data_IF_865132203892
#
_entry.id   IF_865132203892
#
_cell.length_a   1.000
_cell.length_b   1.000
_cell.length_c   1.000
_cell.angle_alpha   90.00
_cell.angle_beta   90.00
_cell.angle_gamma   90.00
#
_symmetry.space_group_name_H-M   'P 1'
#
loop_
_entity.id
_entity.type
_entity.pdbx_description
1 polymer ?
#
# COMPACT_ATOMS: atom_id res chain seq x y z
N UNK A 1 -7.82 -18.80 29.06
CA UNK A 1 -8.65 -19.54 29.05
C UNK A 1 -10.38 -18.57 28.94
N UNK A 2 -10.41 -17.19 29.01
CA UNK A 2 -11.96 -17.05 28.83
C UNK A 2 -12.45 -17.10 27.84
N UNK A 3 -11.04 -16.69 26.41
CA UNK A 3 -11.91 -16.91 25.87
C UNK A 3 -12.26 -18.00 24.85
N UNK A 4 -11.56 -18.75 25.17
CA UNK A 4 -11.36 -20.27 24.58
C UNK A 4 -12.89 -21.04 25.15
N UNK A 5 -13.56 -20.52 26.47
CA UNK A 5 -15.06 -20.61 26.72
C UNK A 5 -16.29 -20.08 26.39
N UNK A 6 -15.68 -18.52 25.63
CA UNK A 6 -16.63 -17.85 24.77
C UNK A 6 -17.15 -18.52 23.43
N UNK A 7 -16.23 -19.01 22.91
CA UNK A 7 -16.00 -19.69 21.62
C UNK A 7 -16.54 -20.71 22.11
N UNK A 8 -16.44 -21.55 22.96
CA UNK A 8 -17.62 -22.81 22.81
C UNK A 8 -18.82 -22.88 23.40
N UNK A 9 -19.07 -21.75 24.16
CA UNK A 9 -20.23 -20.92 23.92
C UNK A 9 -21.02 -20.69 23.10
N UNK A 10 -20.44 -19.76 21.96
CA UNK A 10 -21.11 -19.48 20.77
C UNK A 10 -21.40 -20.70 19.47
N UNK A 11 -20.31 -21.93 19.70
CA UNK A 11 -20.45 -23.05 19.23
C UNK A 11 -21.90 -23.81 19.58
N UNK A 12 -21.59 -23.84 20.79
CA UNK A 12 -23.35 -24.59 21.40
C UNK A 12 -24.41 -23.94 20.89
N UNK A 13 -24.15 -22.80 21.43
CA UNK A 13 -25.76 -21.86 20.70
C UNK A 13 -25.66 -21.76 19.13
N UNK A 14 -25.04 -21.85 18.37
CA UNK A 14 -25.04 -21.91 16.70
C UNK A 14 -25.51 -23.31 16.54
N UNK A 15 -25.11 -24.24 17.51
CA UNK A 15 -25.46 -25.75 17.14
C UNK A 15 -26.79 -25.68 17.27
N UNK A 16 -27.11 -25.48 18.37
CA UNK A 16 -28.59 -25.61 19.07
C UNK A 16 -29.91 -24.65 18.04
N UNK A 17 -29.51 -23.70 17.09
CA UNK A 17 -29.88 -22.43 17.11
C UNK A 17 -29.64 -22.77 15.51
N UNK A 18 -29.07 -23.78 15.03
CA UNK A 18 -29.15 -23.61 13.32
C UNK A 18 -30.62 -23.66 12.91
N UNK A 19 -30.74 -23.17 11.89
CA UNK A 19 -32.37 -23.05 11.22
C UNK A 19 -32.07 -24.02 10.54
N UNK A 20 -33.50 -24.69 10.16
CA UNK A 20 -34.12 -25.82 9.40
C UNK A 20 -34.51 -25.49 8.21
N UNK A 21 -34.78 -26.47 7.77
CA UNK A 21 -35.77 -26.27 5.90
C UNK A 21 -36.63 -25.79 6.43
N UNK A 22 -37.84 -26.02 6.85
CA UNK A 22 -38.82 -25.25 7.39
C UNK A 22 -38.85 -23.72 7.89
N UNK A 23 -37.75 -23.37 8.44
CA UNK A 23 -37.62 -22.02 8.61
C UNK A 23 -37.11 -21.21 7.67
N UNK A 24 -36.46 -21.82 6.67
CA UNK A 24 -35.83 -21.14 5.19
C UNK A 24 -37.32 -20.75 4.31
N UNK A 25 -38.02 -22.00 4.82
CA UNK A 25 -39.48 -22.09 3.75
C UNK A 25 -40.25 -20.90 4.45
N UNK A 26 -40.52 -20.51 5.61
CA UNK A 26 -41.12 -19.36 6.59
C UNK A 26 -40.52 -18.08 5.77
N UNK A 27 -39.27 -18.01 6.11
CA UNK A 27 -38.43 -16.84 5.81
C UNK A 27 -38.80 -16.08 4.20
N UNK A 28 -38.87 -17.24 3.57
CA UNK A 28 -39.37 -16.84 2.18
C UNK A 28 -40.33 -16.38 2.00
N UNK A 29 -41.53 -17.10 2.45
CA UNK A 29 -43.08 -16.77 2.67
C UNK A 29 -43.36 -15.50 3.28
N UNK A 30 -42.57 -15.33 4.88
CA UNK A 30 -43.00 -14.22 5.39
C UNK A 30 -42.55 -13.16 4.51
N UNK A 31 -41.21 -13.02 4.13
CA UNK A 31 -40.72 -11.66 3.76
C UNK A 31 -41.44 -11.34 2.42
N UNK A 32 -42.46 -11.41 1.96
CA UNK A 32 -43.54 -11.32 0.65
C UNK A 32 -44.40 -10.21 1.46
N UNK A 33 -45.10 -10.94 2.49
CA UNK A 33 -45.96 -10.16 3.41
C UNK A 33 -45.82 -9.01 3.90
N UNK A 34 -45.12 -8.29 4.11
CA UNK A 34 -44.93 -7.24 5.06
C UNK A 34 -43.50 -5.97 4.19
N UNK A 35 -43.67 -5.34 3.66
CA UNK A 35 -42.76 -4.03 3.25
C UNK A 35 -42.80 -3.00 4.29
N UNK A 36 -41.24 -3.11 4.95
CA UNK A 36 -40.99 -2.81 6.11
C UNK A 36 -39.97 -2.57 5.47
N UNK A 37 -39.71 -0.84 4.91
CA UNK A 37 -38.47 0.22 4.49
C UNK A 37 -37.36 -0.28 4.40
N UNK A 38 -36.36 0.15 3.90
CA UNK A 38 -35.06 -0.13 3.36
C UNK A 38 -34.60 -1.49 3.07
N UNK A 39 -34.59 -1.96 1.93
CA UNK A 39 -33.64 -2.96 0.84
C UNK A 39 -34.63 -3.05 -0.58
N UNK A 40 -34.08 -1.90 -1.26
CA UNK A 40 -34.77 -1.61 -2.69
C UNK A 40 -34.39 -2.41 -3.60
N UNK A 41 -33.67 -3.56 -3.34
CA UNK A 41 -33.27 -4.44 -4.47
C UNK A 41 -33.81 -6.07 -4.16
N UNK A 42 -34.15 -6.16 -3.01
CA UNK A 42 -34.41 -7.60 -2.23
C UNK A 42 -36.06 -7.68 -2.49
N UNK A 43 -37.06 -6.63 -2.32
CA UNK A 43 -38.12 -6.39 -2.60
C UNK A 43 -38.41 -6.84 -4.60
N UNK A 44 -37.88 -6.76 -5.45
CA UNK A 44 -38.26 -6.98 -6.71
C UNK A 44 -37.61 -8.57 -7.04
N UNK A 45 -36.72 -9.00 -6.42
CA UNK A 45 -36.74 -10.48 -6.24
C UNK A 45 -37.75 -11.16 -5.92
N UNK A 46 -38.30 -10.97 -4.94
CA UNK A 46 -39.45 -11.62 -4.06
C UNK A 46 -40.49 -11.57 -4.75
N UNK A 47 -41.24 -10.34 -5.08
CA UNK A 47 -42.28 -9.77 -5.66
C UNK A 47 -42.69 -10.83 -7.09
N UNK A 48 -41.34 -11.19 -7.50
CA UNK A 48 -41.23 -11.94 -8.85
C UNK A 48 -41.92 -13.72 -8.60
N UNK A 49 -41.50 -13.82 -7.05
CA UNK A 49 -42.58 -15.39 -6.59
C UNK A 49 -43.43 -15.61 -6.43
N UNK A 50 -44.74 -15.05 -7.41
CA UNK A 50 -45.76 -15.50 -7.36
C UNK A 50 -46.20 -16.92 -8.05
N UNK A 51 -45.39 -17.59 -8.30
CA UNK A 51 -45.72 -18.62 -9.28
C UNK A 51 -44.43 -19.69 -8.12
N UNK A 52 -44.45 -19.80 -6.92
CA UNK A 52 -43.90 -21.69 -6.53
C UNK A 52 -42.72 -21.42 -5.76
N UNK A 53 -42.13 -22.27 -4.97
CA UNK A 53 -40.95 -21.90 -4.35
C UNK A 53 -40.01 -22.55 -5.48
N UNK A 54 -38.57 -21.83 -5.92
CA UNK A 54 -38.09 -22.02 -7.13
C UNK A 54 -37.46 -23.30 -6.03
N UNK A 55 -36.70 -24.05 -7.45
CA UNK A 55 -35.86 -25.22 -7.17
C UNK A 55 -34.58 -24.90 -6.34
N UNK A 56 -33.80 -24.91 -4.85
CA UNK A 56 -33.13 -24.84 -4.28
C UNK A 56 -32.43 -26.41 -3.85
N UNK A 57 -31.05 -25.94 -3.48
CA UNK A 57 -30.28 -27.10 -2.81
C UNK A 57 -30.00 -26.63 -1.22
N UNK A 58 -30.67 -27.39 -0.75
CA UNK A 58 -29.91 -26.87 0.81
C UNK A 58 -29.08 -28.18 1.39
N UNK A 59 -27.96 -27.15 1.92
CA UNK A 59 -26.65 -27.47 1.94
C UNK A 59 -26.92 -27.46 3.61
N UNK A 60 -26.82 -28.96 4.26
CA UNK A 60 -26.77 -28.37 6.36
C UNK A 60 -25.32 -28.63 6.48
N UNK A 61 -25.24 -28.01 7.42
CA UNK A 61 -23.78 -27.96 8.28
C UNK A 61 -23.97 -27.94 9.69
N UNK A 62 -23.09 -28.94 10.55
CA UNK A 62 -23.26 -28.96 11.88
C UNK A 62 -24.06 -27.53 12.54
N UNK A 63 -23.06 -26.20 12.31
CA UNK A 63 -23.31 -25.23 12.67
C UNK A 63 -24.08 -23.85 11.76
N UNK A 64 -24.25 -23.92 10.66
CA UNK A 64 -24.87 -23.15 9.83
C UNK A 64 -25.33 -23.98 8.57
N UNK A 65 -26.53 -23.51 8.13
CA UNK A 65 -27.09 -23.77 6.51
C UNK A 65 -26.77 -23.05 5.67
N UNK A 66 -26.73 -23.79 4.31
CA UNK A 66 -26.46 -22.57 3.34
C UNK A 66 -27.34 -22.95 2.09
N UNK A 67 -28.21 -22.02 1.59
CA UNK A 67 -28.98 -22.69 0.62
C UNK A 67 -28.94 -21.53 -0.56
N UNK A 68 -28.82 -22.56 -1.63
CA UNK A 68 -28.37 -21.94 -3.08
C UNK A 68 -29.38 -22.13 -4.15
N UNK A 69 -30.10 -21.08 -4.63
CA UNK A 69 -30.95 -21.36 -5.80
C UNK A 69 -30.73 -21.79 -6.96
N UNK A 70 -31.23 -23.18 -7.90
CA UNK A 70 -30.64 -23.12 -9.05
C UNK A 70 -30.17 -22.36 -9.89
N UNK A 71 -30.12 -21.58 -9.99
CA UNK A 71 -30.17 -20.15 -11.13
C UNK A 71 -28.77 -19.65 -10.72
N UNK A 72 -27.85 -20.13 -9.28
CA UNK A 72 -26.90 -18.97 -8.66
C UNK A 72 -27.10 -17.73 -8.22
N UNK A 73 -28.61 -17.49 -8.70
CA UNK A 73 -28.86 -16.14 -8.24
C UNK A 73 -28.62 -14.98 -6.90
N UNK A 74 -29.12 -16.10 -6.32
CA UNK A 74 -28.47 -15.85 -4.45
C UNK A 74 -28.50 -17.13 -3.84
N UNK A 75 -27.14 -16.91 -2.72
CA UNK A 75 -26.93 -17.55 -1.95
C UNK A 75 -28.06 -17.15 -0.45
N UNK A 76 -28.07 -17.95 0.35
CA UNK A 76 -28.69 -17.76 1.83
C UNK A 76 -27.80 -18.17 2.79
N UNK A 77 -27.03 -18.00 3.98
CA UNK A 77 -26.43 -18.20 4.87
C UNK A 77 -27.42 -18.54 6.28
N UNK A 78 -27.85 -19.22 6.37
CA UNK A 78 -28.80 -20.11 8.11
C UNK A 78 -27.56 -20.03 9.23
N UNK A 79 -28.00 -18.86 10.32
CA UNK A 79 -26.87 -18.79 11.03
C UNK A 79 -27.60 -18.50 12.35
N UNK A 80 -27.79 -18.95 13.84
CA UNK A 80 -28.25 -18.19 15.01
C UNK A 80 -29.42 -18.23 14.53
N UNK A 81 -30.36 -18.76 14.29
CA UNK A 81 -31.93 -18.89 13.69
C UNK A 81 -32.08 -17.32 12.89
N UNK A 82 -31.42 -17.00 12.32
CA UNK A 82 -31.63 -15.90 11.30
C UNK A 82 -31.28 -16.46 9.85
N UNK A 83 -31.56 -16.03 8.63
CA UNK A 83 -31.26 -16.09 7.05
C UNK A 83 -31.24 -14.98 6.95
N UNK A 84 -29.65 -14.59 6.33
CA UNK A 84 -29.00 -13.73 5.57
C UNK A 84 -28.58 -13.68 4.26
N UNK A 85 -28.65 -12.82 3.21
CA UNK A 85 -28.13 -12.89 1.88
C UNK A 85 -26.82 -13.10 2.17
N UNK A 86 -26.00 -14.06 1.48
CA UNK A 86 -24.54 -14.03 1.04
C UNK A 86 -24.16 -13.09 -0.22
N UNK A 87 -25.03 -13.26 -1.09
CA UNK A 87 -25.15 -12.84 -2.62
C UNK A 87 -23.90 -11.00 -2.55
N UNK A 88 -24.99 -10.04 -1.45
CA UNK A 88 -24.33 -8.64 -0.86
C UNK A 88 -22.70 -9.07 -0.64
N UNK A 89 -22.52 -9.81 -0.02
CA UNK A 89 -21.28 -9.73 0.68
C UNK A 89 -19.66 -10.63 -0.13
N UNK A 90 -20.19 -11.38 -1.12
CA UNK A 90 -19.36 -11.81 -1.98
C UNK A 90 -18.66 -10.88 -2.79
N UNK A 91 -19.45 -9.38 -3.42
CA UNK A 91 -19.13 -8.17 -4.03
C UNK A 91 -17.94 -8.00 -3.09
N UNK A 92 -18.02 -7.99 -2.18
CA UNK A 92 -16.41 -7.09 -1.49
C UNK A 92 -14.98 -7.96 -1.98
N UNK A 93 -14.83 -9.44 -2.08
CA UNK A 93 -13.75 -10.21 -1.83
C UNK A 93 -13.31 -10.58 -3.58
N UNK A 94 -14.42 -10.02 -4.38
CA UNK A 94 -13.72 -10.30 -5.61
C UNK A 94 -12.96 -9.08 -6.32
N UNK A 95 -12.13 -8.50 -5.62
CA UNK A 95 -11.55 -7.13 -6.22
C UNK A 95 -10.29 -8.05 -6.63
N UNK A 96 -9.75 -9.35 -6.79
CA UNK A 96 -8.37 -9.38 -7.19
C UNK A 96 -9.12 -10.84 -8.23
N UNK A 97 -8.54 -10.28 -9.44
CA UNK A 97 -8.78 -11.08 -10.60
C UNK A 97 -10.17 -10.25 -11.65
N UNK A 98 -10.19 -9.58 -13.09
CA UNK A 98 -10.28 -9.60 -14.34
C UNK A 98 -11.49 -8.46 -14.10
N UNK A 99 -11.51 -8.28 -15.48
CA UNK A 99 -11.93 -6.63 -15.87
C UNK A 99 -13.61 -6.94 -15.49
N UNK A 100 -14.37 -6.15 -15.25
CA UNK A 100 -15.90 -5.67 -15.08
C UNK A 100 -17.01 -6.19 -15.80
N UNK A 101 -17.24 -7.23 -16.15
CA UNK A 101 -18.57 -7.62 -16.38
C UNK A 101 -18.99 -6.77 -16.24
N UNK A 102 -20.46 -6.09 -17.11
CA UNK A 102 -21.23 -5.03 -17.24
C UNK A 102 -22.42 -5.17 -16.03
N UNK A 103 -21.80 -4.55 -14.93
CA UNK A 103 -22.78 -4.79 -13.63
C UNK A 103 -23.37 -3.14 -13.10
N UNK A 104 -24.60 -2.50 -13.23
CA UNK A 104 -25.21 -1.62 -12.74
C UNK A 104 -24.64 -0.27 -12.95
N UNK A 105 -24.51 0.63 -13.84
CA UNK A 105 -23.92 1.89 -13.68
C UNK A 105 -24.76 2.61 -12.87
N UNK A 106 -25.46 2.41 -12.21
CA UNK A 106 -26.32 3.56 -10.77
C UNK A 106 -25.28 2.97 -9.67
N UNK A 107 -24.85 1.74 -9.75
CA UNK A 107 -24.00 1.21 -8.30
C UNK A 107 -22.21 2.17 -8.17
N UNK A 108 -21.62 2.39 -9.25
CA UNK A 108 -20.54 2.79 -10.07
C UNK A 108 -20.76 4.60 -9.34
N UNK A 109 -21.95 4.75 -10.08
CA UNK A 109 -22.72 6.59 -9.81
C UNK A 109 -22.40 7.03 -8.81
N UNK A 110 -23.27 5.86 -7.67
CA UNK A 110 -23.48 6.52 -6.36
C UNK A 110 -21.84 6.18 -5.64
N UNK A 111 -21.00 5.53 -5.66
CA UNK A 111 -20.01 5.31 -5.22
C UNK A 111 -19.26 6.82 -5.62
N UNK A 112 -19.05 7.05 -7.13
CA UNK A 112 -18.29 7.76 -7.06
C UNK A 112 -18.56 9.59 -6.95
N UNK A 113 -20.20 9.56 -7.12
CA UNK A 113 -20.76 10.55 -5.88
C UNK A 113 -20.22 11.08 -4.76
N UNK A 114 -20.23 9.94 -3.68
CA UNK A 114 -19.81 9.88 -2.42
C UNK A 114 -18.36 10.16 -2.46
N UNK A 115 -17.36 9.63 -3.06
CA UNK A 115 -16.34 10.07 -3.26
C UNK A 115 -16.13 11.52 -3.78
N UNK A 116 -16.43 12.40 -4.75
CA UNK A 116 -16.35 13.34 -5.06
C UNK A 116 -16.75 14.41 -3.75
N UNK A 117 -18.29 14.22 -3.46
CA UNK A 117 -18.48 14.64 -2.13
C UNK A 117 -17.26 15.12 -1.16
N UNK A 118 -16.79 13.84 -0.63
CA UNK A 118 -15.66 13.26 0.63
C UNK A 118 -14.59 14.48 -0.14
N UNK A 119 -14.31 14.50 -1.30
CA UNK A 119 -13.21 15.32 -1.96
C UNK A 119 -12.92 16.53 -1.68
N UNK A 120 -14.40 17.08 -1.92
CA UNK A 120 -15.02 18.45 -1.88
C UNK A 120 -14.62 18.98 -0.80
N UNK A 121 -14.69 17.93 0.77
CA UNK A 121 -14.74 18.52 2.11
C UNK A 121 -13.62 18.72 2.14
N UNK A 122 -12.79 17.72 1.88
CA UNK A 122 -11.06 17.81 2.01
C UNK A 122 -10.68 18.89 1.42
N UNK A 123 -10.90 19.64 -0.19
CA UNK A 123 -10.73 21.03 -0.62
C UNK A 123 -11.35 21.89 0.45
N UNK A 124 -12.35 21.85 1.01
CA UNK A 124 -12.97 22.99 1.96
C UNK A 124 -11.97 23.02 2.92
N UNK A 125 -11.57 22.03 3.81
CA UNK A 125 -10.92 21.95 4.67
C UNK A 125 -8.79 22.53 4.33
N UNK A 126 -8.81 21.91 3.44
CA UNK A 126 -7.63 22.89 2.71
C UNK A 126 -7.43 24.54 2.14
N UNK A 127 -8.58 25.16 2.21
CA UNK A 127 -8.96 26.66 2.42
C UNK A 127 -9.11 27.00 3.54
N UNK A 128 -9.61 25.85 4.50
CA UNK A 128 -9.83 26.74 5.47
C UNK A 128 -8.05 26.99 6.42
N UNK A 129 -7.78 25.66 6.06
CA UNK A 129 -6.14 25.51 6.85
C UNK A 129 -5.36 26.74 6.38
N UNK A 130 -5.20 26.92 5.41
CA UNK A 130 -4.81 27.99 4.11
C UNK A 130 -4.82 28.98 5.04
N UNK A 131 -6.16 29.78 5.07
CA UNK A 131 -6.15 30.82 5.92
C UNK A 131 -5.65 31.21 7.45
N UNK A 132 -5.90 29.91 8.20
CA UNK A 132 -4.93 30.05 9.03
C UNK A 132 -3.44 29.86 9.01
N UNK A 133 -3.05 29.95 7.99
CA UNK A 133 -1.25 29.38 7.48
C UNK A 133 -1.01 28.51 8.19
N UNK A 134 -1.77 27.35 8.09
CA UNK A 134 -1.17 25.95 8.20
C UNK A 134 -1.00 24.96 7.19
N UNK A 135 -0.18 25.85 6.24
CA UNK A 135 0.24 24.93 4.85
C UNK A 135 0.66 23.71 4.88
N UNK A 136 0.91 22.78 5.74
CA UNK A 136 1.47 21.36 6.09
C UNK A 136 -0.15 20.86 5.97
N UNK A 137 -0.96 21.17 6.98
CA UNK A 137 -2.39 20.71 7.08
C UNK A 137 -3.16 20.89 5.73
N UNK A 138 -2.79 22.22 4.73
CA UNK A 138 -3.58 22.51 4.05
C UNK A 138 -3.08 22.06 2.64
N UNK A 139 -1.71 21.21 2.58
CA UNK A 139 -0.86 20.81 1.19
C UNK A 139 -1.37 19.42 1.23
N UNK A 140 -1.38 18.47 2.79
CA UNK A 140 -2.14 17.00 3.46
C UNK A 140 -3.46 17.24 2.53
N UNK A 141 -4.23 18.23 3.19
CA UNK A 141 -5.83 17.70 2.80
C UNK A 141 -5.88 17.78 1.05
N UNK A 142 -5.35 18.83 0.49
CA UNK A 142 -5.31 18.80 -1.45
C UNK A 142 -4.67 17.87 -1.85
N UNK A 143 -3.85 16.85 -1.38
CA UNK A 143 -3.23 15.68 -1.78
C UNK A 143 -4.51 14.40 -1.34
N UNK A 144 -5.25 14.78 -0.34
CA UNK A 144 -6.09 13.80 0.23
C UNK A 144 -7.59 13.95 -0.91
N UNK A 145 -7.49 14.80 -1.35
CA UNK A 145 -8.79 15.52 -1.77
C UNK A 145 -8.36 14.66 -3.64
N UNK A 146 -7.01 15.53 -4.17
CA UNK A 146 -6.60 14.64 -5.38
C UNK A 146 -6.42 13.06 -5.09
N UNK A 147 -6.33 12.35 -4.37
CA UNK A 147 -6.12 11.13 -4.15
C UNK A 147 -7.49 10.37 -4.30
N UNK A 148 -8.54 10.71 -3.75
CA UNK A 148 -10.27 10.46 -3.27
C UNK A 148 -10.55 10.90 -5.03
N UNK A 149 -10.16 11.83 -5.85
CA UNK A 149 -10.70 12.34 -7.09
C UNK A 149 -9.85 11.43 -8.29
N UNK A 150 -8.79 11.02 -7.77
CA UNK A 150 -8.14 9.43 -8.23
C UNK A 150 -8.41 8.75 -8.67
N UNK A 151 -9.68 7.98 -7.33
CA UNK A 151 -10.05 6.90 -7.35
C UNK A 151 -11.43 6.56 -8.11
N UNK A 152 -12.02 7.88 -8.79
CA UNK A 152 -12.94 8.09 -9.83
C UNK A 152 -12.61 7.95 -11.37
N UNK A 153 -13.42 7.38 -11.90
CA UNK A 153 -13.49 7.00 -13.56
C UNK A 153 -13.53 8.14 -14.42
N UNK A 154 -14.14 9.34 -13.81
CA UNK A 154 -14.75 10.03 -14.95
C UNK A 154 -13.18 11.15 -15.44
N UNK A 155 -13.36 11.68 -16.55
CA UNK A 155 -12.29 12.36 -16.83
C UNK A 155 -12.27 13.65 -16.12
N UNK A 156 -13.74 14.42 -16.02
CA UNK A 156 -13.72 15.48 -14.84
C UNK A 156 -12.75 15.06 -13.55
N UNK A 157 -13.38 13.81 -12.85
CA UNK A 157 -12.54 13.82 -11.64
C UNK A 157 -10.86 12.92 -11.49
N UNK A 158 -10.24 12.80 -12.78
CA UNK A 158 -9.23 13.42 -13.20
C UNK A 158 -8.58 14.36 -13.43
N UNK A 159 -9.04 15.29 -14.42
CA UNK A 159 -8.71 16.60 -14.36
C UNK A 159 -8.57 17.15 -12.97
N UNK A 160 -9.98 17.05 -12.13
CA UNK A 160 -9.38 17.82 -10.60
C UNK A 160 -8.66 17.27 -10.21
N UNK A 161 -8.76 15.98 -9.84
CA UNK A 161 -7.18 15.49 -8.75
C UNK A 161 -5.50 15.97 -9.78
N UNK A 162 -5.50 16.19 -10.95
CA UNK A 162 -4.24 17.20 -11.15
C UNK A 162 -4.50 18.35 -10.89
N UNK A 163 -5.20 18.88 -10.77
CA UNK A 163 -6.04 20.35 -10.34
C UNK A 163 -5.56 20.86 -9.17
N UNK A 164 -5.75 19.53 -8.07
CA UNK A 164 -5.60 19.64 -6.89
C UNK A 164 -3.98 19.18 -6.31
N UNK A 165 -3.17 18.30 -7.10
CA UNK A 165 -1.69 18.79 -6.84
C UNK A 165 -1.08 19.49 -7.11
N UNK A 166 -1.55 20.15 -8.76
CA UNK A 166 -1.38 21.66 -8.48
C UNK A 166 -1.35 22.66 -7.83
N UNK A 167 -2.68 22.68 -6.72
CA UNK A 167 -2.71 23.53 -6.12
C UNK A 167 -1.88 23.76 -4.40
N UNK A 168 -1.74 22.23 -4.45
CA UNK A 168 -0.99 21.71 -3.36
C UNK A 168 0.34 22.14 -3.43
N UNK A 169 0.94 21.72 -4.40
CA UNK A 169 2.49 22.05 -4.98
C UNK A 169 2.90 23.53 -4.59
N UNK A 170 1.42 24.62 -5.44
CA UNK A 170 1.94 25.79 -5.28
C UNK A 170 1.83 26.27 -3.53
N UNK A 171 1.07 25.68 -3.07
CA UNK A 171 0.56 26.40 -1.68
C UNK A 171 1.88 26.06 -0.77
N UNK A 172 2.49 24.93 -1.28
CA UNK A 172 3.66 24.01 -0.26
C UNK A 172 5.17 24.55 -0.74
N UNK A 173 5.15 25.56 -1.84
CA UNK A 173 6.59 25.56 -2.37
C UNK A 173 6.55 26.83 -2.14
N UNK A 174 5.53 27.86 -1.80
CA UNK A 174 5.47 29.42 -1.53
C UNK A 174 5.77 29.31 -0.27
N UNK A 175 4.65 28.36 0.74
CA UNK A 175 5.25 28.08 2.35
C UNK A 175 6.96 27.95 2.68
N UNK A 176 7.33 26.77 1.59
CA UNK A 176 8.83 26.76 2.50
C UNK A 176 9.74 27.89 1.88
N UNK A 177 8.82 28.59 0.50
CA UNK A 177 10.06 29.53 0.59
C UNK A 177 9.82 31.08 1.94
N UNK A 178 8.90 31.00 2.25
CA UNK A 178 8.27 31.87 3.47
C UNK A 178 9.40 31.60 4.80
N UNK A 179 9.25 30.36 4.95
CA UNK A 179 9.78 29.45 5.96
C UNK A 179 11.37 29.53 6.04
N UNK A 180 11.80 29.02 4.53
CA UNK A 180 13.28 29.12 3.96
C UNK A 180 14.10 30.42 4.67
N UNK A 181 13.09 31.88 4.57
CA UNK A 181 14.01 33.10 5.00
C UNK A 181 14.01 33.47 6.46
N UNK A 182 13.62 32.58 7.20
CA UNK A 182 13.67 32.74 8.49
C UNK A 182 14.58 31.28 9.63
N UNK A 183 15.81 31.33 9.58
CA UNK A 183 16.22 30.66 10.39
C UNK A 183 15.96 29.71 11.45
N UNK A 184 15.31 30.56 12.45
CA UNK A 184 14.39 29.62 13.63
C UNK A 184 13.24 28.49 12.61
N UNK A 185 12.47 28.34 11.51
CA UNK A 185 11.72 28.13 11.08
C UNK A 185 11.97 27.04 9.76
N UNK A 186 13.57 27.13 9.50
CA UNK A 186 13.97 26.10 8.36
C UNK A 186 13.72 24.64 8.88
N UNK A 187 13.47 23.69 10.36
CA UNK A 187 13.33 22.72 10.22
C UNK A 187 11.58 22.54 9.38
N UNK A 188 10.44 23.57 10.19
CA UNK A 188 9.55 23.49 9.13
C UNK A 188 9.17 23.72 7.33
N UNK A 189 10.04 24.63 7.08
CA UNK A 189 10.60 24.51 5.04
C UNK A 189 11.29 22.72 4.78
N UNK A 190 11.71 22.53 5.65
CA UNK A 190 12.55 20.89 5.22
C UNK A 190 10.85 20.36 5.43
N UNK A 191 9.79 20.20 6.44
CA UNK A 191 8.85 19.21 6.34
C UNK A 191 8.02 19.89 4.96
N UNK A 192 8.28 21.12 4.39
CA UNK A 192 7.28 21.03 3.55
C UNK A 192 7.78 20.71 2.04
N UNK A 193 9.13 20.75 2.20
CA UNK A 193 9.75 19.72 0.72
C UNK A 193 9.67 18.37 1.16
N UNK A 194 9.90 17.95 2.43
CA UNK A 194 9.60 16.29 2.29
C UNK A 194 8.11 16.13 1.79
N UNK A 195 7.18 17.22 2.37
CA UNK A 195 5.51 16.76 1.95
C UNK A 195 5.95 16.93 0.11
N UNK A 196 6.49 17.85 -0.64
CA UNK A 196 6.40 17.96 -2.19
C UNK A 196 7.23 16.88 -2.74
N UNK A 197 8.33 16.27 -2.28
CA UNK A 197 9.02 15.20 -2.59
C UNK A 197 8.39 14.15 -2.30
N UNK A 198 7.19 13.39 -1.10
CA UNK A 198 6.03 12.52 -1.60
C UNK A 198 4.99 13.06 -2.56
N UNK A 199 4.81 13.87 -2.64
CA UNK A 199 3.60 14.28 -3.59
C UNK A 199 4.03 13.55 -5.74
N UNK A 200 5.43 14.55 -5.58
CA UNK A 200 6.15 14.10 -6.77
C UNK A 200 6.51 13.03 -7.06
N UNK A 201 7.24 11.95 -5.96
CA UNK A 201 6.86 10.59 -6.27
C UNK A 201 5.87 9.74 -6.28
N UNK A 202 4.70 10.61 -5.80
CA UNK A 202 3.71 9.26 -5.66
C UNK A 202 2.47 10.17 -6.47
N UNK A 203 2.32 11.08 -6.49
CA UNK A 203 1.34 11.93 -7.54
C UNK A 203 0.97 11.40 -8.93
N UNK A 204 -0.13 12.20 -9.04
CA UNK A 204 -0.84 12.04 -10.50
C UNK A 204 0.24 12.41 -11.68
N UNK A 205 1.20 13.40 -11.35
CA UNK A 205 2.03 13.77 -12.58
C UNK A 205 3.58 13.41 -12.09
N UNK A 206 3.78 12.01 -11.92
CA UNK A 206 5.15 11.25 -11.24
C UNK A 206 6.22 12.25 -11.73
N UNK A 207 6.90 12.92 -11.10
CA UNK A 207 8.44 13.47 -11.38
C UNK A 207 9.24 13.33 -10.63
N UNK A 208 10.11 12.23 -10.79
CA UNK A 208 11.46 11.59 -10.07
C UNK A 208 12.36 12.52 -9.90
N UNK A 209 12.23 13.49 -10.93
CA UNK A 209 13.35 14.24 -10.84
C UNK A 209 13.47 15.53 -9.62
N UNK A 210 11.97 15.98 -9.98
CA UNK A 210 11.84 17.26 -8.93
C UNK A 210 11.32 16.57 -7.51
N UNK A 211 11.38 15.19 -7.15
CA UNK A 211 11.18 14.25 -5.57
C UNK A 211 12.89 14.36 -5.51
N UNK A 212 13.56 14.30 -6.35
CA UNK A 212 14.57 13.77 -5.46
C UNK A 212 15.47 15.26 -5.21
N UNK A 213 15.11 16.19 -5.99
CA UNK A 213 15.69 17.86 -5.73
C UNK A 213 15.12 17.98 -4.53
N UNK A 214 13.91 17.58 -4.09
CA UNK A 214 12.95 18.25 -3.01
C UNK A 214 12.95 17.54 -1.97
N UNK A 215 13.60 16.44 -1.98
CA UNK A 215 13.93 15.08 -0.96
C UNK A 215 15.94 16.01 -0.24
N UNK A 216 16.19 16.35 -1.28
CA UNK A 216 17.67 16.87 -1.20
C UNK A 216 17.83 17.94 -0.37
N UNK A 217 16.76 19.19 -0.43
CA UNK A 217 16.71 20.25 -0.27
C UNK A 217 16.24 19.95 1.32
N UNK A 218 15.81 18.97 1.23
CA UNK A 218 14.55 18.85 2.88
C UNK A 218 15.23 18.49 3.66
N UNK A 219 16.73 17.15 3.26
CA UNK A 219 17.71 16.87 3.96
C UNK A 219 18.28 18.36 4.02
N UNK A 220 18.82 18.88 3.42
CA UNK A 220 19.95 20.23 3.58
C UNK A 220 19.48 21.30 4.79
N UNK A 221 17.93 21.51 4.43
CA UNK A 221 17.72 22.15 5.60
C UNK A 221 17.42 21.81 7.15
N UNK A 222 17.48 20.23 7.26
CA UNK A 222 17.13 19.40 8.31
C UNK A 222 18.90 19.15 8.86
N UNK A 223 19.85 19.25 8.13
CA UNK A 223 20.92 19.34 8.74
C UNK A 223 21.35 20.70 9.32
N UNK A 224 21.25 21.47 8.52
CA UNK A 224 21.42 22.78 8.87
C UNK A 224 20.89 23.26 10.75
N UNK A 225 19.65 22.80 10.26
CA UNK A 225 18.88 22.55 11.76
C UNK A 225 19.44 21.69 12.99
N UNK A 226 20.00 20.70 12.43
CA UNK A 226 20.95 19.71 13.57
C UNK A 226 19.19 18.39 14.04
N UNK A 227 18.38 18.62 12.59
CA UNK A 227 17.19 17.32 12.86
C UNK A 227 17.29 16.30 12.94
N UNK A 228 17.29 15.14 13.66
CA UNK A 228 17.70 13.78 13.30
C UNK A 228 16.70 13.25 12.02
N UNK A 229 15.99 13.68 11.38
CA UNK A 229 15.36 13.32 9.97
C UNK A 229 16.11 13.38 8.77
N UNK A 230 17.28 14.30 8.96
CA UNK A 230 18.31 14.68 8.03
C UNK A 230 18.41 12.77 7.14
N UNK A 231 18.85 12.03 7.82
CA UNK A 231 19.76 10.54 7.43
C UNK A 231 18.15 10.06 6.46
N UNK A 232 17.07 10.15 7.04
CA UNK A 232 16.03 9.13 6.59
C UNK A 232 15.60 10.27 4.80
N UNK A 233 15.59 11.38 4.98
CA UNK A 233 15.14 12.44 3.92
C UNK A 233 16.23 12.09 2.60
N UNK A 234 17.94 12.07 2.77
CA UNK A 234 18.77 11.39 2.05
C UNK A 234 18.69 10.10 1.52
N UNK A 235 18.20 8.80 2.47
CA UNK A 235 17.80 7.75 1.82
C UNK A 235 17.33 7.38 1.17
N UNK A 236 15.64 8.51 1.08
CA UNK A 236 14.83 8.72 0.52
C UNK A 236 14.91 9.31 -0.90
N UNK A 237 15.66 10.19 -1.16
CA UNK A 237 16.57 10.56 -2.35
C UNK A 237 17.31 9.79 -2.93
N UNK A 238 18.27 8.75 -2.07
CA UNK A 238 18.92 8.31 -2.58
C UNK A 238 18.12 6.33 -3.74
N UNK A 239 17.05 6.21 -2.41
CA UNK A 239 15.98 5.48 -3.09
C UNK A 239 15.23 5.58 -4.78
N UNK A 240 15.41 7.06 -4.90
CA UNK A 240 14.45 7.65 -6.37
C UNK A 240 15.42 8.08 -6.90
N UNK A 241 16.96 8.13 -6.45
CA UNK A 241 18.20 7.81 -7.38
C UNK A 241 18.58 6.78 -8.09
N UNK A 242 18.45 6.03 -7.48
CA UNK A 242 18.57 4.37 -7.72
C UNK A 242 17.35 3.84 -8.66
N UNK A 243 16.37 4.06 -8.14
CA UNK A 243 14.64 3.91 -9.40
C UNK A 243 15.28 4.78 -10.79
N UNK A 244 16.18 6.03 -10.80
CA UNK A 244 15.88 6.65 -12.03
C UNK A 244 17.31 5.64 -12.62
N UNK A 245 18.32 4.97 -12.26
CA UNK A 245 19.68 4.49 -12.33
C UNK A 245 20.96 5.59 -12.86
N UNK A 246 20.77 6.17 -11.53
CA UNK A 246 21.68 6.90 -11.08
C UNK A 246 22.46 6.47 -10.14
N UNK A 247 23.12 5.19 -10.16
CA UNK A 247 23.54 4.40 -9.04
C UNK A 247 24.71 5.10 -7.99
N UNK A 248 25.67 5.42 -9.07
CA UNK A 248 26.88 5.85 -8.42
C UNK A 248 26.24 6.86 -7.64
N UNK A 249 25.40 7.54 -8.20
CA UNK A 249 25.08 9.18 -6.94
C UNK A 249 24.65 8.57 -5.55
N UNK A 250 23.08 7.76 -5.73
CA UNK A 250 22.71 6.90 -4.71
C UNK A 250 23.80 6.32 -3.95
N UNK A 251 25.23 5.73 -4.35
CA UNK A 251 26.19 4.56 -3.59
C UNK A 251 26.64 6.02 -2.55
N UNK A 252 26.74 7.13 -3.23
CA UNK A 252 27.91 8.45 -2.05
C UNK A 252 27.04 8.36 -1.53
N UNK A 253 25.50 8.99 -1.59
CA UNK A 253 24.84 9.80 -0.40
C UNK A 253 24.65 8.37 0.36
N UNK A 254 24.49 6.93 0.56
CA UNK A 254 24.29 5.99 1.55
C UNK A 254 25.65 5.49 2.17
N UNK A 255 26.52 5.83 1.64
CA UNK A 255 28.15 6.16 2.72
C UNK A 255 28.18 7.03 3.21
N UNK A 256 27.56 8.40 2.90
CA UNK A 256 27.74 9.47 3.59
C UNK A 256 26.26 8.81 4.89
N UNK A 257 25.35 8.72 4.68
CA UNK A 257 24.43 8.14 5.33
C UNK A 257 24.90 7.20 6.56
N UNK A 258 25.08 5.66 6.13
CA UNK A 258 25.53 4.50 6.97
C UNK A 258 26.51 5.00 7.60
N UNK A 259 27.56 5.59 7.35
CA UNK A 259 28.83 6.48 8.49
C UNK A 259 28.08 7.55 9.50
N UNK A 260 27.34 8.04 9.59
CA UNK A 260 26.64 8.91 10.24
C UNK A 260 25.48 8.27 11.27
N UNK A 261 25.15 7.32 10.70
CA UNK A 261 23.87 6.73 11.42
C UNK A 261 24.64 5.05 12.22
N UNK A 262 25.58 4.85 11.72
CA UNK A 262 26.58 4.01 11.98
C UNK A 262 26.94 4.32 13.80
N UNK A 263 27.23 6.08 14.09
CA UNK A 263 27.58 6.26 15.34
C UNK A 263 26.88 6.56 16.56
N UNK A 264 25.31 6.08 16.05
CA UNK A 264 24.44 6.81 16.94
C UNK A 264 23.54 5.42 17.16
N UNK A 265 23.39 4.83 18.51
CA UNK A 265 22.80 3.24 18.64
C UNK A 265 21.34 3.28 18.33
N UNK A 266 20.43 4.26 18.10
CA UNK A 266 19.49 4.46 17.71
C UNK A 266 19.29 4.58 17.04
N UNK A 267 20.31 5.22 15.65
CA UNK A 267 20.12 4.81 14.57
C UNK A 267 20.41 3.92 13.68
N UNK A 268 21.62 2.93 14.25
CA UNK A 268 21.96 2.15 13.95
C UNK A 268 21.23 0.55 13.33
N UNK A 269 19.81 0.80 14.01
CA UNK A 269 18.83 -0.45 13.11
C UNK A 269 18.69 -0.19 11.65
N UNK A 270 18.71 1.48 11.22
CA UNK A 270 18.20 1.32 9.83
C UNK A 270 19.70 0.73 9.04
N UNK A 271 20.89 1.19 9.61
CA UNK A 271 22.12 0.70 8.63
C UNK A 271 21.78 -0.26 7.78
N UNK A 272 21.15 -1.46 8.48
CA UNK A 272 21.13 -2.22 7.52
C UNK A 272 20.00 -2.55 6.03
N UNK A 273 19.27 -1.41 6.15
CA UNK A 273 17.99 -0.73 5.23
C UNK A 273 19.17 -0.13 4.31
N UNK A 274 19.85 0.80 4.33
CA UNK A 274 20.86 1.82 3.96
C UNK A 274 22.02 0.58 3.23
N UNK A 275 22.68 -0.23 3.71
CA UNK A 275 23.58 -1.16 3.16
C UNK A 275 23.11 -2.19 2.05
N UNK A 276 21.80 -2.35 2.39
CA UNK A 276 20.97 -3.36 1.71
C UNK A 276 20.72 -2.55 0.29
N UNK A 277 20.11 -1.28 -0.18
CA UNK A 277 19.96 -0.46 -0.76
C UNK A 277 21.29 -0.25 -1.50
N UNK A 278 22.35 0.36 -0.83
CA UNK A 278 23.90 0.61 -1.26
C UNK A 278 24.07 -1.04 -2.26
N UNK A 279 23.86 -1.92 -1.77
CA UNK A 279 24.12 -3.36 -2.51
C UNK A 279 23.67 -3.19 -3.96
N UNK A 280 22.31 -3.11 -3.76
CA UNK A 280 21.52 -2.67 -4.98
C UNK A 280 21.90 -2.39 -6.15
N UNK A 281 22.41 -1.15 -5.73
CA UNK A 281 22.85 0.00 -6.87
C UNK A 281 23.97 -0.94 -7.49
N UNK A 282 24.88 -1.32 -6.68
CA UNK A 282 26.36 -1.73 -7.01
C UNK A 282 25.91 -3.08 -8.17
N UNK A 283 24.52 -4.11 -7.90
CA UNK A 283 24.10 -4.76 -8.69
C UNK A 283 24.17 -4.04 -10.13
N UNK A 284 23.15 -2.68 -9.67
CA UNK A 284 22.46 -1.83 -10.63
C UNK A 284 23.77 -1.79 -12.41
N UNK A 285 24.76 -1.64 -11.42
CA UNK A 285 26.27 -1.29 -11.99
C UNK A 285 26.79 -2.62 -12.75
N UNK A 286 26.35 -3.48 -12.04
CA UNK A 286 27.15 -5.10 -12.56
C UNK A 286 28.48 -4.74 -12.15
N UNK A 287 28.95 -4.01 -10.72
CA UNK A 287 29.76 -4.15 -10.29
C UNK A 287 30.26 -5.32 -9.27
N UNK A 288 30.07 -6.78 -9.36
CA UNK A 288 29.80 -8.04 -8.35
C UNK A 288 31.43 -7.48 -7.61
N UNK A 289 32.47 -7.09 -8.26
CA UNK A 289 33.82 -7.05 -7.09
C UNK A 289 33.94 -5.99 -6.33
N UNK A 290 33.35 -4.68 -6.41
CA UNK A 290 33.48 -3.64 -5.63
C UNK A 290 32.17 -4.40 -4.37
N UNK A 291 30.93 -4.65 -5.29
CA UNK A 291 30.36 -5.40 -3.92
C UNK A 291 30.78 -6.27 -3.12
N UNK A 292 31.45 -7.87 -3.84
CA UNK A 292 32.07 -8.31 -2.58
C UNK A 292 32.89 -7.80 -1.89
N UNK A 293 33.88 -6.64 -2.04
CA UNK A 293 34.72 -6.11 -1.08
C UNK A 293 34.05 -5.19 -0.25
N UNK A 294 32.81 -4.40 -0.56
CA UNK A 294 32.29 -3.70 0.24
C UNK A 294 31.32 -4.88 1.24
N UNK A 295 30.90 -5.97 1.13
CA UNK A 295 29.70 -7.21 1.72
C UNK A 295 31.29 -7.30 3.09
N UNK A 296 32.62 -7.48 2.53
CA UNK A 296 33.84 -7.95 3.62
C UNK A 296 34.02 -6.65 4.39
N UNK A 297 34.18 -5.74 4.15
CA UNK A 297 34.27 -4.35 4.63
C UNK A 297 32.95 -4.21 6.00
N UNK A 298 31.80 -3.98 5.59
CA UNK A 298 30.88 -4.54 5.74
C UNK A 298 30.14 -5.56 7.17
N UNK A 299 30.72 -6.41 6.69
CA UNK A 299 31.29 -7.37 7.94
C UNK A 299 32.31 -7.52 8.91
N UNK A 300 33.10 -6.85 8.47
CA UNK A 300 34.29 -6.15 9.76
C UNK A 300 33.79 -5.38 10.75
N UNK A 301 33.72 -4.40 9.95
CA UNK A 301 33.31 -2.73 10.65
C UNK A 301 32.14 -3.01 11.74
N UNK A 302 30.72 -3.91 11.00
CA UNK A 302 29.28 -3.55 11.68
C UNK A 302 29.27 -4.99 12.27
N UNK A 303 30.12 -5.77 12.65
CA UNK A 303 30.23 -7.29 13.14
C UNK A 303 29.70 -7.10 14.53
N UNK A 304 29.65 -6.39 15.52
CA UNK A 304 29.25 -6.35 16.56
C UNK A 304 27.21 -5.59 16.03
N UNK A 305 26.88 -5.49 15.46
CA UNK A 305 25.81 -4.08 15.03
C UNK A 305 24.89 -5.94 14.13
N UNK A 306 23.47 -6.24 14.14
CA UNK A 306 22.98 -6.59 13.55
C UNK A 306 22.59 -7.01 12.29
N UNK A 307 23.68 -6.35 11.43
CA UNK A 307 24.57 -6.51 10.11
C UNK A 307 24.66 -7.84 9.74
N UNK A 308 25.65 -8.68 10.16
CA UNK A 308 26.39 -9.93 9.97
C UNK A 308 25.06 -11.22 9.79
N UNK A 309 24.17 -10.98 10.92
CA UNK A 309 23.26 -11.85 10.98
C UNK A 309 21.67 -11.25 10.34
N UNK A 310 21.32 -10.28 9.63
CA UNK A 310 20.60 -9.79 9.01
C UNK A 310 20.48 -10.53 7.49
N UNK A 311 18.92 -10.53 7.40
CA UNK A 311 18.47 -11.16 6.28
C UNK A 311 18.84 -10.84 4.89
N UNK A 312 19.57 -9.34 5.01
CA UNK A 312 19.68 -8.52 3.89
C UNK A 312 20.91 -9.08 3.19
N UNK A 313 21.89 -9.27 4.70
CA UNK A 313 23.48 -9.15 4.35
C UNK A 313 23.47 -10.81 4.10
N UNK A 314 23.05 -12.02 4.25
CA UNK A 314 22.64 -13.52 3.94
C UNK A 314 22.29 -13.14 2.50
N UNK A 315 21.54 -12.60 2.06
CA UNK A 315 20.57 -12.53 0.51
C UNK A 315 21.55 -11.98 -0.41
N UNK A 316 22.88 -11.06 0.04
CA UNK A 316 23.29 -10.29 -0.97
C UNK A 316 24.61 -11.19 -1.15
N UNK A 317 25.05 -12.00 0.21
CA UNK A 317 26.28 -13.02 -0.11
C UNK A 317 25.50 -14.17 -1.06
N UNK A 318 24.47 -14.57 -1.02
CA UNK A 318 23.70 -15.86 -1.65
C UNK A 318 24.06 -15.17 -3.06
N UNK A 319 23.41 -13.67 -3.78
CA UNK A 319 23.61 -12.98 -4.96
C UNK A 319 25.10 -13.42 -5.55
N UNK A 320 25.77 -13.18 -4.62
CA UNK A 320 27.61 -12.84 -4.99
C UNK A 320 28.17 -14.70 -4.97
N UNK A 321 27.47 -14.96 -4.38
CA UNK A 321 27.88 -16.64 -4.53
C UNK A 321 27.43 -17.11 -5.60
N UNK A 322 26.15 -16.82 -6.05
CA UNK A 322 25.39 -17.13 -7.37
C UNK A 322 26.18 -16.95 -8.74
N UNK A 323 26.38 -15.69 -8.99
CA UNK A 323 27.32 -15.01 -9.53
C UNK A 323 28.42 -15.68 -9.88
N UNK A 324 29.24 -15.72 -9.02
CA UNK A 324 30.82 -16.68 -8.79
C UNK A 324 30.34 -18.07 -9.65
N UNK A 325 29.08 -18.73 -9.48
CA UNK A 325 28.97 -19.81 -9.49
C UNK A 325 29.07 -20.25 -11.02
N UNK A 326 28.42 -18.86 -11.39
CA UNK A 326 27.30 -19.08 -12.45
C UNK A 326 26.39 -19.78 -12.75
N UNK A 327 25.33 -19.60 -11.49
CA UNK A 327 24.39 -20.67 -11.50
C UNK A 327 22.68 -19.16 -11.41
N UNK A 328 22.16 -19.59 -12.39
CA UNK A 328 20.65 -18.36 -12.27
C UNK A 328 19.81 -19.18 -11.63
N UNK A 329 19.91 -20.81 -11.34
CA UNK A 329 18.78 -20.99 -10.13
C UNK A 329 18.86 -20.65 -9.11
N UNK A 330 20.63 -20.81 -8.46
CA UNK A 330 20.64 -20.31 -7.28
C UNK A 330 20.22 -18.87 -6.95
N UNK A 331 20.66 -18.35 -8.25
CA UNK A 331 20.24 -16.65 -7.61
C UNK A 331 18.80 -16.44 -7.88
N UNK A 332 18.11 -17.38 -8.59
CA UNK A 332 16.47 -17.24 -8.23
C UNK A 332 15.95 -17.68 -6.76
N UNK A 333 16.67 -18.74 -6.72
CA UNK A 333 16.30 -19.00 -4.80
C UNK A 333 15.99 -18.14 -4.01
N UNK A 334 17.40 -17.38 -4.12
CA UNK A 334 17.87 -16.90 -2.74
C UNK A 334 17.03 -15.19 -3.23
N UNK A 335 16.32 -15.04 -4.43
CA UNK A 335 15.68 -13.93 -4.21
C UNK A 335 13.69 -14.45 -3.50
N UNK A 336 13.83 -15.97 -4.57
CA UNK A 336 12.28 -16.28 -3.56
C UNK A 336 12.35 -16.56 -2.18
N UNK A 337 13.56 -16.91 -1.37
CA UNK A 337 13.66 -16.57 -0.09
C UNK A 337 13.49 -15.59 0.43
N UNK A 338 14.01 -14.28 -0.13
CA UNK A 338 13.75 -12.90 0.56
C UNK A 338 12.43 -12.60 0.13
N UNK A 339 11.60 -12.86 -1.03
CA UNK A 339 10.65 -12.42 -1.11
C UNK A 339 9.76 -12.57 -0.24
N UNK A 340 9.50 -13.93 0.29
CA UNK A 340 8.75 -14.19 1.22
C UNK A 340 8.34 -13.61 2.55
N UNK A 341 9.87 -13.08 2.97
CA UNK A 341 9.98 -12.00 4.01
C UNK A 341 9.62 -10.47 3.65
N UNK A 342 10.54 -10.37 2.46
CA UNK A 342 10.50 -8.88 2.16
C UNK A 342 10.14 -8.76 1.19
N UNK A 343 9.10 -8.31 0.61
CA UNK A 343 8.42 -8.11 -0.45
C UNK A 343 8.97 -6.78 -1.64
N UNK A 344 9.85 -7.16 -2.68
CA UNK A 344 10.37 -6.11 -3.27
C UNK A 344 9.43 -5.05 -3.76
N UNK A 345 9.94 -3.97 -4.04
CA UNK A 345 9.94 -2.70 -4.91
C UNK A 345 9.86 -3.30 -6.59
N UNK A 346 9.06 -2.37 -7.56
CA UNK A 346 8.82 -2.79 -8.77
C UNK A 346 10.68 -2.84 -9.52
N UNK A 347 10.84 -1.29 -9.26
CA UNK A 347 12.20 -1.19 -9.85
C UNK A 347 13.41 -2.36 -9.37
N UNK A 348 13.47 -2.27 -7.69
CA UNK A 348 13.92 -3.40 -7.50
C UNK A 348 13.71 -5.03 -8.17
N UNK A 349 12.99 -5.59 -8.47
CA UNK A 349 12.52 -6.73 -9.34
C UNK A 349 13.30 -6.55 -10.89
N UNK A 350 12.66 -5.38 -11.34
CA UNK A 350 13.72 -5.09 -12.74
C UNK A 350 15.26 -4.82 -12.56
N UNK A 351 15.66 -4.71 -11.41
CA UNK A 351 17.09 -4.44 -11.30
C UNK A 351 17.53 -6.15 -11.23
N UNK A 352 16.86 -7.05 -10.04
CA UNK A 352 17.30 -7.98 -9.85
C UNK A 352 17.17 -9.12 -11.08
N UNK A 353 16.15 -8.58 -12.08
CA UNK A 353 15.79 -9.42 -13.06
C UNK A 353 17.12 -9.42 -14.28
N UNK A 354 17.12 -8.13 -14.37
CA UNK A 354 18.79 -7.60 -15.24
C UNK A 354 20.06 -8.48 -14.60
N UNK A 355 20.09 -8.29 -13.35
CA UNK A 355 21.23 -9.15 -12.54
C UNK A 355 20.90 -11.00 -12.87
N UNK A 356 19.71 -11.57 -12.95
CA UNK A 356 19.77 -13.17 -13.25
C UNK A 356 20.21 -12.81 -14.50
N UNK A 357 19.22 -12.07 -15.91
CA UNK A 357 19.70 -12.51 -17.12
C UNK A 357 21.72 -12.28 -17.88
N UNK A 358 22.13 -11.36 -16.71
CA UNK A 358 24.00 -11.15 -16.92
C UNK A 358 23.92 -12.51 -16.43
N UNK A 359 23.94 -13.10 -15.65
CA UNK A 359 24.13 -14.46 -15.06
C UNK A 359 23.97 -15.52 -15.89
N UNK A 360 23.11 -15.58 -17.08
CA UNK A 360 22.56 -16.45 -17.79
C UNK A 360 23.56 -16.10 -18.75
N UNK A 361 23.72 -14.51 -19.54
CA UNK A 361 24.72 -14.38 -20.69
C UNK A 361 26.26 -14.60 -20.50
N UNK A 362 26.98 -14.88 -19.50
CA UNK A 362 27.61 -15.58 -19.55
C UNK A 362 27.93 -17.32 -19.85
N UNK A 363 27.04 -17.51 -19.51
CA UNK A 363 26.99 -19.65 -19.91
C UNK A 363 27.39 -19.87 -21.13
#
# INVERSE_FOLDING_TARGET
>A
MLGYILVAALLVVCFKTNPNKDSFKAFITNTSSNPTTTTSKITSFLTRAITGIPAHVYNDYAFFSIVTLEDNSATFLGVLGQWLVLSELVGRTAGLRGKPAVGSRAAVDTTEMELEEMADVDRTKAKQAALKKDYLTAGNAYQAAALRFKQGFSEVSQLQAARNFEDAYRILQSAAKIYASNPQQISRAGQLYEELGKIYSSGGQRDLEKAIEAYETAANYYEVSDDFRAPAQKASAAALLAERGRYESAITLLETIVSVCAQDEIRSYKVKDYLFLEALCMIGLEDWIRLGKSVRAWDGKYQGDKWAKSRECRFIKGLIDARNLNDSQIYRDACEEYDKFNRFQEWQIALLLKGKQGIEDLR
#
